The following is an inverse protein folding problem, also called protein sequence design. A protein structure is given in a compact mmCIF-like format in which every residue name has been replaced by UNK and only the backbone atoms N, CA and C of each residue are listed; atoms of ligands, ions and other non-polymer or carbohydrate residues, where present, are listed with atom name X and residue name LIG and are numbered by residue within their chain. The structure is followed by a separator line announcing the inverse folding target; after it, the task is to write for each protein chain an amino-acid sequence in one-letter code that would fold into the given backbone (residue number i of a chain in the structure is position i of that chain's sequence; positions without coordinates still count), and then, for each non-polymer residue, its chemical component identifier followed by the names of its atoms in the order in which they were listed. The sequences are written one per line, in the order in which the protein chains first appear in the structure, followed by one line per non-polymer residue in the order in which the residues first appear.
data_IF_173054114013
#
_entry.id   IF_173054114013
#
_cell.length_a   1.000
_cell.length_b   1.000
_cell.length_c   1.000
_cell.angle_alpha   90.00
_cell.angle_beta   90.00
_cell.angle_gamma   90.00
#
_symmetry.space_group_name_H-M   'P 1'
#
loop_
_entity.id
_entity.type
_entity.pdbx_description
1 polymer ?
#
# COMPACT_ATOMS: atom_id res chain seq x y z
N UNK A 1 12.48 14.10 1.41
CA UNK A 1 11.20 13.15 0.50
C UNK A 1 11.44 13.74 -0.80
N UNK A 2 11.56 12.87 -1.86
CA UNK A 2 10.83 13.26 -3.54
C UNK A 2 9.68 13.59 -3.21
N UNK A 3 9.49 14.63 -4.35
CA UNK A 3 7.81 14.96 -4.36
C UNK A 3 7.71 13.84 -5.57
N UNK A 4 6.46 13.33 -6.11
CA UNK A 4 5.45 13.31 -7.32
C UNK A 4 6.27 14.19 -8.08
N UNK A 5 6.30 13.81 -9.68
CA UNK A 5 6.70 14.69 -10.48
C UNK A 5 5.87 15.94 -10.94
N UNK A 6 4.35 15.68 -10.47
CA UNK A 6 3.64 16.49 -10.30
C UNK A 6 3.50 17.69 -9.41
N UNK A 7 4.24 17.55 -8.64
CA UNK A 7 4.36 18.69 -7.38
C UNK A 7 6.04 19.41 -7.60
N UNK A 8 5.27 20.56 -8.39
CA UNK A 8 6.81 21.80 -8.89
C UNK A 8 7.50 22.49 -7.51
N UNK A 9 6.24 22.46 -6.68
CA UNK A 9 7.15 23.61 -5.46
C UNK A 9 7.49 22.81 -4.08
N UNK A 10 8.72 23.58 -3.91
CA UNK A 10 9.22 23.26 -2.84
C UNK A 10 8.52 23.33 -1.28
N UNK A 11 8.69 22.06 -0.42
CA UNK A 11 7.81 21.83 0.72
C UNK A 11 8.63 22.31 1.65
N UNK A 12 7.91 23.37 2.48
CA UNK A 12 8.62 23.58 3.91
C UNK A 12 8.17 22.70 4.58
N UNK A 13 8.63 22.82 5.89
CA UNK A 13 8.93 21.94 6.95
C UNK A 13 7.23 21.53 7.12
N UNK A 14 6.72 22.28 7.57
CA UNK A 14 4.78 22.00 7.89
C UNK A 14 4.02 21.54 6.70
N UNK A 15 4.97 21.29 5.38
CA UNK A 15 3.88 20.53 4.36
C UNK A 15 4.63 19.36 4.26
N UNK A 16 6.11 18.69 4.65
CA UNK A 16 6.70 18.00 5.63
C UNK A 16 5.62 16.83 6.12
N UNK A 17 5.49 17.17 7.19
CA UNK A 17 4.70 16.88 8.06
C UNK A 17 3.36 16.60 8.05
N UNK A 18 2.40 17.41 6.94
CA UNK A 18 1.08 17.13 6.74
C UNK A 18 1.27 16.14 5.28
N UNK A 19 2.35 16.06 4.73
CA UNK A 19 2.75 14.53 3.83
C UNK A 19 2.97 12.76 4.45
N UNK A 20 2.74 13.52 5.76
CA UNK A 20 3.34 12.52 6.53
C UNK A 20 1.25 11.64 6.85
N UNK A 21 0.76 10.44 7.00
CA UNK A 21 0.04 9.99 7.11
C UNK A 21 -0.56 10.01 8.72
N UNK A 22 -1.60 9.86 9.57
CA UNK A 22 -1.49 9.86 10.69
C UNK A 22 -0.59 8.50 11.70
N UNK A 23 -0.42 7.26 10.23
CA UNK A 23 -0.10 5.91 10.47
C UNK A 23 1.44 5.88 10.18
N UNK A 24 2.38 7.12 9.62
CA UNK A 24 3.52 7.09 10.00
C UNK A 24 4.42 6.93 11.14
N UNK A 25 4.79 6.07 11.12
CA UNK A 25 6.22 5.73 12.26
C UNK A 25 7.66 5.73 11.61
N UNK A 26 7.99 5.89 10.48
CA UNK A 26 9.35 6.09 10.41
C UNK A 26 9.24 6.78 8.85
N UNK A 27 10.30 7.58 9.05
CA UNK A 27 10.64 8.62 7.80
C UNK A 27 11.22 7.73 6.71
N UNK A 28 10.59 7.27 5.58
CA UNK A 28 11.24 6.38 4.50
C UNK A 28 10.14 6.29 3.25
N UNK A 29 9.09 6.78 2.82
CA UNK A 29 8.36 6.73 1.80
C UNK A 29 9.03 7.97 0.98
N UNK A 30 9.00 8.04 -0.61
CA UNK A 30 9.36 8.86 -1.37
C UNK A 30 7.77 9.53 -2.36
N UNK A 31 6.55 8.47 -1.87
CA UNK A 31 4.76 8.68 -1.82
C UNK A 31 4.58 8.88 -1.06
N UNK A 32 4.02 10.81 -0.99
CA UNK A 32 2.58 10.79 -0.21
C UNK A 32 1.80 9.69 0.21
N UNK A 33 1.25 9.63 0.86
CA UNK A 33 0.24 7.96 1.04
C UNK A 33 -1.06 8.43 1.10
N UNK A 34 -1.57 8.74 -0.70
CA UNK A 34 -2.79 9.41 -0.83
C UNK A 34 -4.23 9.11 -0.78
N UNK A 35 -4.27 7.72 -0.20
CA UNK A 35 -5.46 6.94 0.34
C UNK A 35 -5.51 7.23 2.08
N UNK A 36 -4.93 6.84 2.52
CA UNK A 36 -4.25 7.31 4.39
C UNK A 36 -4.69 8.36 4.70
N UNK A 37 -4.38 9.41 3.55
CA UNK A 37 -5.05 10.95 4.14
C UNK A 37 -6.19 11.18 4.22
N UNK A 38 -7.19 10.52 3.64
CA UNK A 38 -9.08 10.17 4.12
C UNK A 38 -9.01 10.13 5.45
N UNK A 39 -8.00 9.58 6.55
CA UNK A 39 -8.59 8.79 7.95
C UNK A 39 -8.08 9.58 8.93
N UNK A 40 -8.46 9.96 9.34
CA UNK A 40 -8.93 11.27 10.43
C UNK A 40 -8.62 10.42 11.74
N UNK A 41 -7.57 10.94 12.89
CA UNK A 41 -7.84 10.11 14.56
C UNK A 41 -9.39 10.01 14.58
N UNK A 42 -10.48 10.82 14.75
CA UNK A 42 -11.99 10.67 15.05
C UNK A 42 -12.79 9.50 14.28
N UNK A 43 -11.96 9.23 13.10
CA UNK A 43 -12.58 8.35 12.27
C UNK A 43 -11.46 6.82 12.38
N UNK A 44 -10.77 7.03 12.93
CA UNK A 44 -10.36 5.39 12.93
C UNK A 44 -10.40 5.38 14.48
N UNK A 45 -10.55 6.32 15.20
CA UNK A 45 -11.09 5.99 17.06
C UNK A 45 -12.48 5.09 16.70
N UNK A 46 -13.81 5.75 15.89
CA UNK A 46 -14.72 5.17 15.42
C UNK A 46 -14.90 3.68 15.09
N UNK A 47 -13.60 3.59 13.76
CA UNK A 47 -13.17 2.26 13.19
C UNK A 47 -13.14 1.38 14.66
N UNK A 48 -12.35 1.69 15.40
CA UNK A 48 -11.98 0.89 16.31
C UNK A 48 -12.91 0.27 17.35
N UNK A 49 -13.67 0.91 17.57
CA UNK A 49 -14.85 0.85 18.61
C UNK A 49 -15.93 0.42 18.28
N UNK A 50 -16.12 0.67 16.29
CA UNK A 50 -16.79 -0.89 15.94
C UNK A 50 -15.99 -1.99 15.82
N UNK A 51 -15.21 -2.50 16.87
CA UNK A 51 -14.38 -3.87 16.63
C UNK A 51 -13.83 -4.50 15.44
N UNK A 52 -13.30 -3.26 14.53
CA UNK A 52 -12.39 -3.37 13.69
C UNK A 52 -10.70 -3.45 13.91
N UNK A 53 -9.94 -4.15 13.56
CA UNK A 53 -8.41 -3.87 13.59
C UNK A 53 -8.00 -3.34 12.38
N UNK A 54 -7.53 -2.15 13.34
CA UNK A 54 -6.48 -1.17 12.54
C UNK A 54 -4.83 -2.26 12.47
N UNK A 55 -4.16 -2.38 11.16
CA UNK A 55 -2.99 -2.83 11.22
C UNK A 55 -1.79 -2.12 10.24
N UNK A 56 -1.05 -2.21 10.65
CA UNK A 56 0.01 -1.43 9.60
C UNK A 56 1.08 -2.78 9.60
N UNK A 57 1.48 -2.10 8.39
CA UNK A 57 2.30 -2.57 7.72
C UNK A 57 3.23 -1.40 6.67
N UNK A 58 4.55 -2.36 6.00
CA UNK A 58 5.53 -1.08 5.74
C UNK A 58 5.86 -1.75 4.43
N UNK A 59 5.82 -0.46 2.95
CA UNK A 59 6.58 -0.51 2.48
C UNK A 59 7.02 0.60 1.91
N UNK A 60 8.83 0.33 2.02
CA UNK A 60 9.53 1.56 1.22
C UNK A 60 9.36 2.03 -0.46
N UNK A 61 8.82 3.01 -0.15
CA UNK A 61 8.41 3.32 -1.69
C UNK A 61 9.98 3.94 -2.28
N UNK A 62 11.03 3.48 -3.26
CA UNK A 62 12.25 4.17 -3.48
C UNK A 62 11.66 4.67 -4.84
N UNK A 63 12.32 5.82 -5.35
CA UNK A 63 12.10 6.92 -6.46
C UNK A 63 11.68 5.87 -8.02
N UNK A 64 11.97 5.11 -7.80
CA UNK A 64 11.98 3.99 -9.35
C UNK A 64 10.46 3.85 -9.32
N UNK A 65 9.82 3.88 -8.35
CA UNK A 65 8.04 3.58 -8.68
C UNK A 65 7.19 4.53 -9.31
N UNK A 66 8.27 5.69 -9.24
CA UNK A 66 7.31 6.75 -10.23
C UNK A 66 7.68 6.73 -11.71
N UNK A 67 8.39 6.12 -11.85
CA UNK A 67 8.71 6.03 -13.31
C UNK A 67 8.02 5.14 -14.12
N UNK A 68 7.00 5.88 -15.36
CA UNK A 68 6.28 5.88 -16.33
C UNK A 68 6.21 4.78 -16.76
N UNK A 69 5.42 3.57 -16.99
CA UNK A 69 5.23 2.37 -17.36
C UNK A 69 5.32 2.95 -19.05
N UNK A 70 6.80 2.25 -19.70
CA UNK A 70 7.48 2.01 -20.90
C UNK A 70 7.09 0.93 -22.40
N UNK A 71 6.54 0.63 -21.57
CA UNK A 71 6.40 -0.96 -22.59
C UNK A 71 4.75 -0.90 -23.14
N UNK A 72 4.85 -1.51 -24.39
CA UNK A 72 3.60 -1.19 -25.59
C UNK A 72 2.54 -2.96 -24.44
N UNK A 73 3.74 -4.13 -24.15
CA UNK A 73 2.67 -4.96 -23.01
C UNK A 73 3.06 -5.45 -21.95
N UNK A 74 1.91 -4.75 -21.28
CA UNK A 74 2.08 -4.27 -19.47
C UNK A 74 2.76 -5.89 -19.10
N UNK A 75 2.18 -7.42 -19.43
CA UNK A 75 3.07 -8.13 -18.64
C UNK A 75 4.70 -8.62 -18.92
N UNK A 76 5.15 -7.65 -20.02
CA UNK A 76 6.65 -7.25 -19.88
C UNK A 76 7.52 -6.13 -18.89
N UNK A 77 6.35 -5.77 -18.63
CA UNK A 77 7.04 -4.82 -17.34
C UNK A 77 7.58 -5.12 -16.39
N UNK A 78 8.86 -4.94 -15.78
CA UNK A 78 9.52 -5.11 -14.56
C UNK A 78 9.56 -3.65 -14.01
N UNK A 79 8.72 -4.04 -13.08
CA UNK A 79 8.60 -3.11 -11.82
C UNK A 79 9.95 -3.20 -11.10
N UNK A 80 9.86 -2.07 -11.06
CA UNK A 80 11.35 -1.60 -9.34
C UNK A 80 11.02 -2.71 -8.19
N UNK A 81 11.51 -3.08 -7.68
CA UNK A 81 11.67 -3.69 -6.34
C UNK A 81 11.75 -3.09 -5.48
N UNK A 82 11.02 -3.13 -4.51
CA UNK A 82 10.75 -1.90 -2.94
C UNK A 82 10.16 -3.17 -1.83
N UNK A 83 10.97 -2.61 -0.81
CA UNK A 83 11.52 -3.09 0.66
C UNK A 83 10.41 -3.23 1.13
N UNK A 84 9.54 -4.00 2.13
CA UNK A 84 8.68 -4.36 2.71
C UNK A 84 9.00 -4.88 4.01
N UNK A 85 8.33 -4.94 5.06
CA UNK A 85 8.27 -4.98 6.21
C UNK A 85 6.88 -5.34 6.86
N UNK A 86 6.80 -6.70 7.16
CA UNK A 86 5.39 -7.06 8.09
C UNK A 86 5.86 -7.91 9.07
N UNK A 87 5.51 -7.49 10.44
CA UNK A 87 5.68 -8.17 11.84
C UNK A 87 4.99 -9.32 11.65
N UNK A 88 5.86 -10.19 13.19
CA UNK A 88 4.78 -11.26 13.35
C UNK A 88 3.66 -11.11 14.05
N UNK A 89 3.52 -9.54 14.79
CA UNK A 89 2.33 -9.33 15.10
C UNK A 89 0.98 -9.16 13.96
N UNK A 90 1.54 -8.36 12.84
CA UNK A 90 0.89 -7.77 11.86
C UNK A 90 0.13 -8.61 11.39
N UNK A 91 1.21 -10.10 10.99
CA UNK A 91 0.65 -11.24 10.14
C UNK A 91 -0.08 -11.89 11.16
N UNK A 92 0.10 -12.04 12.20
CA UNK A 92 -0.91 -12.43 13.55
C UNK A 92 -2.34 -12.55 13.41
N UNK A 93 -2.72 -10.93 13.56
CA UNK A 93 -3.86 -9.77 13.56
C UNK A 93 -4.51 -10.13 12.56
N UNK A 94 -4.14 -10.33 11.02
CA UNK A 94 -4.43 -10.22 9.80
C UNK A 94 -4.61 -11.96 9.67
N UNK A 95 -4.31 -12.95 10.34
CA UNK A 95 -4.48 -14.40 10.02
C UNK A 95 -5.68 -14.39 11.07
N UNK A 96 -5.69 -13.80 12.32
CA UNK A 96 -7.01 -13.93 13.01
C UNK A 96 -7.67 -13.70 12.62
N UNK A 97 -8.39 -12.73 12.14
CA UNK A 97 -9.36 -11.92 11.15
C UNK A 97 -10.14 -12.16 10.62
N UNK A 98 -9.06 -13.34 9.60
CA UNK A 98 -9.51 -14.48 8.67
C UNK A 98 -10.23 -15.42 9.05
N UNK A 99 -9.36 -15.87 9.79
CA UNK A 99 -9.87 -17.23 10.77
C UNK A 99 -11.07 -17.31 11.40
N UNK A 100 -11.89 -15.98 12.04
CA UNK A 100 -12.75 -15.75 12.09
C UNK A 100 -14.17 -15.42 10.84
N UNK A 101 -13.68 -15.43 10.06
CA UNK A 101 -14.34 -15.19 9.03
C UNK A 101 -14.40 -13.78 8.61
N UNK A 102 -13.75 -12.91 8.79
CA UNK A 102 -13.19 -11.48 8.43
C UNK A 102 -12.89 -11.04 7.45
N UNK A 103 -12.96 -9.60 7.15
CA UNK A 103 -12.27 -9.38 5.55
C UNK A 103 -11.14 -8.93 5.66
N UNK A 104 -9.89 -8.72 5.33
CA UNK A 104 -8.67 -7.55 4.57
C UNK A 104 -8.94 -6.77 3.82
N UNK A 105 -9.02 -5.61 4.56
CA UNK A 105 -9.31 -3.95 3.59
C UNK A 105 -8.29 -3.87 3.32
N UNK A 106 -7.88 -3.49 2.37
CA UNK A 106 -6.08 -2.76 2.21
C UNK A 106 -6.56 -1.21 1.89
N UNK A 107 -5.49 -0.39 2.74
CA UNK A 107 -5.39 0.91 2.16
C UNK A 107 -4.52 1.37 1.58
N UNK A 108 -4.53 2.08 0.02
CA UNK A 108 -3.23 1.88 -0.39
C UNK A 108 -3.11 1.26 -1.74
N UNK A 109 -3.09 1.30 -3.30
CA UNK A 109 -2.13 0.39 -3.74
C UNK A 109 -0.59 -0.41 -2.97
N UNK A 110 -0.05 0.37 -2.49
CA UNK A 110 1.38 -0.19 -1.89
C UNK A 110 0.87 -0.86 -0.85
N UNK A 111 0.20 -0.89 0.10
CA UNK A 111 0.30 -2.05 1.03
C UNK A 111 -0.94 -3.42 0.49
N UNK A 112 -1.93 -2.77 -0.60
CA UNK A 112 -2.00 -4.03 -1.32
C UNK A 112 -1.09 -4.90 -1.96
N UNK A 113 0.12 -4.18 -2.79
CA UNK A 113 0.88 -5.23 -3.24
C UNK A 113 2.21 -5.58 -2.21
N UNK A 114 2.44 -5.34 -0.94
CA UNK A 114 2.36 -5.71 0.34
C UNK A 114 2.11 -6.98 0.70
N UNK A 115 0.97 -6.93 0.78
CA UNK A 115 0.21 -8.26 1.23
C UNK A 115 -0.20 -9.52 0.06
N UNK A 116 -0.12 -8.94 -1.07
CA UNK A 116 -0.15 -9.85 -2.17
C UNK A 116 0.70 -10.58 -2.24
N UNK A 117 2.15 -10.12 -1.86
CA UNK A 117 3.40 -10.52 -1.70
C UNK A 117 3.83 -11.65 -0.76
N UNK A 118 3.08 -11.29 0.09
CA UNK A 118 3.42 -12.11 1.49
C UNK A 118 2.06 -13.27 2.11
N UNK A 119 0.87 -13.11 1.25
CA UNK A 119 0.06 -14.00 1.17
C UNK A 119 -0.11 -14.85 -0.02
N UNK A 120 0.56 -16.19 0.25
CA UNK A 120 -0.11 -17.19 -0.94
C UNK A 120 -1.55 -17.25 -1.32
N UNK A 121 -1.31 -18.36 -2.16
CA UNK A 121 -2.78 -19.34 -2.38
C UNK A 121 -3.66 -19.54 -1.30
N UNK A 122 -2.83 -19.94 -0.48
CA UNK A 122 -3.23 -20.66 1.30
C UNK A 122 -4.19 -19.40 2.13
N UNK A 123 -3.99 -18.58 1.76
CA UNK A 123 -4.40 -17.20 2.34
C UNK A 123 -4.16 -16.84 3.48
N UNK A 124 -3.02 -17.32 3.88
CA UNK A 124 -1.78 -17.17 4.86
C UNK A 124 -0.86 -16.33 4.91
N UNK A 125 -0.74 -14.80 4.97
CA UNK A 125 -0.11 -14.25 5.40
C UNK A 125 1.71 -14.53 6.26
N UNK A 126 2.07 -13.76 5.62
CA UNK A 126 3.46 -14.19 6.34
C UNK A 126 4.30 -13.54 6.48
N UNK A 127 4.68 -13.02 8.35
CA UNK A 127 5.26 -12.39 8.20
C UNK A 127 6.88 -12.12 7.98
N UNK A 128 7.48 -10.97 7.75
CA UNK A 128 9.22 -11.21 6.97
C UNK A 128 9.74 -9.67 6.97
N UNK A 129 10.44 -9.08 5.96
CA UNK A 129 11.26 -8.68 5.28
C UNK A 129 11.74 -9.01 3.99
N UNK A 130 11.80 -8.09 2.84
CA UNK A 130 12.04 -8.86 1.78
C UNK A 130 11.56 -7.15 0.48
N UNK A 131 11.81 -7.87 -0.41
CA UNK A 131 11.58 -7.14 -1.85
C UNK A 131 10.14 -7.48 -2.48
N UNK A 132 9.22 -6.73 -2.45
CA UNK A 132 8.41 -6.97 -4.14
C UNK A 132 8.03 -6.34 -4.97
N UNK A 133 8.10 -7.04 -6.33
CA UNK A 133 8.32 -6.28 -7.44
C UNK A 133 6.64 -6.89 -8.21
N UNK A 134 6.17 -6.71 -7.42
CA UNK A 134 4.85 -7.79 -8.10
C UNK A 134 4.11 -6.41 -8.52
N UNK A 135 3.67 -7.01 -10.30
CA UNK A 135 2.80 -6.02 -10.54
C UNK A 135 1.47 -6.58 -11.06
N UNK A 136 0.72 -5.65 -10.70
CA UNK A 136 -0.89 -6.51 -10.23
C UNK A 136 -1.93 -5.50 -11.46
N UNK A 137 -2.59 -6.72 -12.43
CA UNK A 137 -3.23 -6.23 -13.68
C UNK A 137 -4.24 -7.10 -13.63
N UNK A 138 -5.35 -6.85 -14.71
CA UNK A 138 -6.25 -7.43 -14.96
C UNK A 138 -6.35 -8.78 -15.06
N UNK A 139 -6.91 -9.38 -14.67
CA UNK A 139 -7.04 -11.32 -14.81
C UNK A 139 -5.94 -11.80 -13.57
N UNK A 140 -5.47 -10.68 -12.62
CA UNK A 140 -4.87 -11.43 -11.41
C UNK A 140 -5.68 -11.68 -10.04
N UNK A 141 -5.52 -12.76 -9.46
CA UNK A 141 -6.31 -13.74 -8.54
C UNK A 141 -5.55 -12.79 -7.08
N UNK A 142 -6.42 -12.31 -6.54
CA UNK A 142 -6.41 -11.52 -5.41
C UNK A 142 -6.20 -12.63 -4.01
N UNK A 143 -4.90 -13.05 -3.22
CA UNK A 143 -5.07 -13.82 -1.92
C UNK A 143 -4.86 -13.36 -0.57
N UNK A 144 -4.10 -11.93 -1.00
CA UNK A 144 -3.85 -11.11 0.39
C UNK A 144 -5.05 -9.98 0.64
N UNK A 145 -5.93 -9.36 -0.22
CA UNK A 145 -6.73 -8.80 -0.01
C UNK A 145 -8.51 -9.24 -0.53
N UNK A 146 -9.28 -8.63 0.29
CA UNK A 146 -10.85 -8.55 0.03
C UNK A 146 -11.33 -7.44 -0.55
N UNK A 147 -11.14 -6.20 -0.35
CA UNK A 147 -11.12 -5.24 -0.63
C UNK A 147 -9.79 -4.23 -0.70
N UNK A 148 -9.93 -3.44 -1.90
CA UNK A 148 -8.56 -2.10 -2.15
C UNK A 148 -9.70 -0.53 -1.87
N UNK A 149 -8.72 -0.20 -0.79
CA UNK A 149 -9.48 1.66 -0.65
C UNK A 149 -8.23 2.33 -0.90
N UNK A 150 -8.72 2.94 -2.51
CA UNK A 150 -7.48 3.71 -3.38
C UNK A 150 -8.04 5.28 -4.15
N UNK A 151 -6.88 6.28 -3.77
CA UNK A 151 -7.98 7.55 -4.43
C UNK A 151 -7.70 6.89 -5.76
N UNK A 152 -8.51 7.95 -6.97
CA UNK A 152 -8.49 7.81 -8.27
C UNK A 152 -6.99 8.32 -8.97
N UNK A 153 -6.81 7.08 -9.54
CA UNK A 153 -5.19 7.83 -10.64
C UNK A 153 -6.15 8.06 -11.65
N UNK A 154 -5.08 9.48 -12.62
CA UNK A 154 -5.82 9.88 -13.63
C UNK A 154 -5.12 8.77 -15.22
N UNK A 155 -5.37 8.84 -16.06
CA UNK A 155 -5.72 8.20 -17.11
C UNK A 155 -4.07 7.59 -17.01
N UNK A 156 -2.99 8.92 -17.62
CA UNK A 156 -1.77 8.94 -17.67
C UNK A 156 -1.19 8.46 -16.61
N UNK A 157 -1.42 8.73 -15.37
CA UNK A 157 -0.45 8.01 -13.97
C UNK A 157 -0.85 6.98 -13.63
N UNK A 158 -1.25 5.81 -14.27
CA UNK A 158 -1.81 4.53 -13.34
C UNK A 158 -0.24 4.32 -12.68
N UNK A 159 -0.58 3.85 -11.15
CA UNK A 159 0.71 3.61 -10.48
C UNK A 159 0.46 2.16 -10.34
N UNK A 160 1.49 1.29 -11.39
CA UNK A 160 1.53 -0.32 -10.24
C UNK A 160 0.45 -1.52 -10.43
N UNK A 161 -1.14 -0.89 -10.78
CA UNK A 161 -1.95 -1.64 -10.55
C UNK A 161 -3.01 -1.01 -11.38
N UNK A 162 -2.91 -1.61 -12.65
CA UNK A 162 -4.34 -1.59 -13.62
C UNK A 162 -5.51 -1.88 -12.97
N UNK A 163 -6.04 -1.68 -12.37
CA UNK A 163 -7.65 -1.76 -12.01
C UNK A 163 -8.33 -1.46 -13.02
N UNK A 164 -9.27 -2.05 -13.83
CA UNK A 164 -10.18 -1.49 -14.87
C UNK A 164 -11.14 -2.30 -14.91
#
# INVERSE_FOLDING_TARGET
MPLPHYIKERLDDKDKERYQTVYATENGSAAAPTAGFHFTLPLLKSIKEKGIDIVHITLHVGLGTFRPVKVDDVTKHIMHKEDYHVSPEAAGRINAARARGGRVISVGTTSCRTLETVTGPDRITRAGEGETGIFIYPGYTFHGIDGLIKTLASRSSMPATATK
#
